data_IF_300875587609
#
_entry.id   IF_300875587609
#
_cell.length_a   1.000
_cell.length_b   1.000
_cell.length_c   1.000
_cell.angle_alpha   90.00
_cell.angle_beta   90.00
_cell.angle_gamma   90.00
#
_symmetry.space_group_name_H-M   'P 1'
#
loop_
_entity.id
_entity.type
_entity.pdbx_description
1 polymer ?
#
# COMPACT_ATOMS: atom_id res chain seq x y z
N UNK A 1 -12.07 25.75 -37.55
CA UNK A 1 -11.97 25.74 -35.94
C UNK A 1 -11.26 24.06 -35.27
N UNK A 2 -10.59 23.91 -35.05
CA UNK A 2 -10.34 22.47 -34.36
C UNK A 2 -10.63 22.75 -33.18
N UNK A 3 -11.88 22.35 -33.00
CA UNK A 3 -12.11 22.05 -30.99
C UNK A 3 -10.89 20.94 -30.54
N UNK A 4 -9.96 21.84 -29.93
CA UNK A 4 -9.49 21.03 -28.73
C UNK A 4 -9.80 19.69 -28.25
N UNK A 5 -9.34 18.81 -28.75
CA UNK A 5 -10.22 17.80 -28.43
C UNK A 5 -9.68 16.95 -27.01
N UNK A 6 -10.15 16.95 -25.76
CA UNK A 6 -9.44 16.54 -24.25
C UNK A 6 -8.76 15.52 -24.75
N UNK A 7 -7.35 14.98 -25.16
CA UNK A 7 -6.73 13.61 -24.87
C UNK A 7 -6.10 13.32 -23.85
N UNK A 8 -6.44 12.64 -22.88
CA UNK A 8 -6.62 11.89 -21.46
C UNK A 8 -5.04 11.40 -21.63
N UNK A 9 -4.34 10.67 -22.53
CA UNK A 9 -3.57 9.87 -22.35
C UNK A 9 -2.22 11.23 -22.34
N UNK A 10 -2.20 12.14 -23.27
CA UNK A 10 -1.04 13.15 -23.24
C UNK A 10 -0.91 13.83 -22.04
N UNK A 11 -2.39 14.33 -21.95
CA UNK A 11 -2.46 15.36 -20.27
C UNK A 11 -1.97 14.50 -19.03
N UNK A 12 -2.83 13.05 -18.93
CA UNK A 12 -2.52 12.61 -17.86
C UNK A 12 -1.26 12.52 -17.63
N UNK A 13 -0.11 11.76 -18.32
CA UNK A 13 0.85 11.81 -18.42
C UNK A 13 1.76 12.90 -17.95
N UNK A 14 1.52 14.14 -19.09
CA UNK A 14 2.44 15.16 -18.34
C UNK A 14 2.18 15.76 -17.06
N UNK A 15 1.20 15.41 -16.04
CA UNK A 15 1.10 15.59 -14.99
C UNK A 15 1.28 15.21 -14.31
N UNK A 16 0.75 13.93 -14.57
CA UNK A 16 2.07 12.74 -13.86
C UNK A 16 3.29 12.80 -13.52
N UNK A 17 4.47 13.02 -14.50
CA UNK A 17 5.42 13.83 -14.16
C UNK A 17 6.12 15.11 -14.02
N UNK A 18 5.04 15.86 -14.30
CA UNK A 18 5.33 17.22 -13.50
C UNK A 18 5.03 17.48 -12.18
N UNK A 19 4.49 16.09 -11.90
CA UNK A 19 4.28 15.95 -9.91
C UNK A 19 5.16 14.98 -9.78
N UNK A 20 5.69 14.44 -10.39
CA UNK A 20 6.99 13.25 -9.61
C UNK A 20 8.17 13.92 -9.76
N UNK A 21 8.14 15.51 -10.49
CA UNK A 21 9.28 16.15 -10.65
C UNK A 21 9.17 17.89 -9.87
N UNK A 22 8.57 17.44 -9.36
CA UNK A 22 8.55 19.19 -8.30
C UNK A 22 8.11 18.32 -6.94
N UNK A 23 8.06 17.21 -6.94
CA UNK A 23 7.67 16.71 -5.10
C UNK A 23 6.07 16.89 -5.16
N UNK A 24 5.28 17.42 -5.62
CA UNK A 24 4.01 17.95 -5.35
C UNK A 24 3.28 17.41 -4.33
N UNK A 25 3.59 15.97 -3.69
CA UNK A 25 2.58 15.62 -2.74
C UNK A 25 3.19 15.28 -1.50
N UNK A 26 4.53 15.50 -1.55
CA UNK A 26 5.20 15.22 -0.12
C UNK A 26 5.08 15.93 0.32
N UNK A 27 5.25 15.31 1.88
CA UNK A 27 4.54 16.15 3.29
C UNK A 27 6.29 16.20 3.76
N UNK A 28 6.16 17.97 4.16
CA UNK A 28 7.32 18.67 4.93
C UNK A 28 7.47 18.47 6.01
N UNK A 29 8.37 17.89 6.78
CA UNK A 29 8.61 17.40 8.51
C UNK A 29 8.62 18.87 9.00
N UNK A 30 9.05 19.65 8.53
CA UNK A 30 9.49 21.38 9.34
C UNK A 30 8.72 22.22 9.15
N UNK A 31 7.38 21.42 8.75
CA UNK A 31 6.24 22.75 8.08
C UNK A 31 5.57 23.28 9.29
N UNK A 32 5.32 24.63 8.96
CA UNK A 32 4.64 25.02 10.44
C UNK A 32 2.75 25.27 10.36
N UNK A 33 2.44 24.64 9.03
CA UNK A 33 1.36 24.59 8.44
C UNK A 33 0.48 23.48 9.58
N UNK A 34 -0.74 23.35 9.65
CA UNK A 34 -1.96 22.59 10.34
C UNK A 34 -1.17 21.09 9.67
N UNK A 35 -0.92 20.58 10.61
CA UNK A 35 -0.94 18.75 9.89
C UNK A 35 -2.25 17.83 9.83
N UNK A 36 -2.08 17.10 8.70
CA UNK A 36 -3.46 16.18 8.19
C UNK A 36 -2.43 15.50 8.18
N UNK A 37 -3.33 14.29 7.89
CA UNK A 37 -3.16 12.50 7.71
C UNK A 37 -4.22 11.55 7.39
N UNK A 38 -4.05 11.24 6.48
CA UNK A 38 -4.74 10.47 5.69
C UNK A 38 -4.40 9.41 5.08
N UNK A 39 -4.55 8.11 6.06
CA UNK A 39 -4.70 6.58 5.81
C UNK A 39 -5.99 6.02 4.89
N UNK A 40 -5.34 5.10 4.05
CA UNK A 40 -5.73 4.46 3.90
C UNK A 40 -5.70 2.91 3.93
N UNK A 41 -6.52 1.98 3.86
CA UNK A 41 -5.99 0.04 3.98
C UNK A 41 -5.22 -0.20 2.68
N UNK A 42 -3.81 -0.33 3.19
CA UNK A 42 -3.08 -0.68 2.35
C UNK A 42 -3.49 -2.21 1.56
N UNK A 43 -2.82 -2.42 0.29
CA UNK A 43 -3.46 -3.04 -0.33
C UNK A 43 -2.43 -4.45 -0.06
N UNK A 44 -3.09 -6.16 -0.26
CA UNK A 44 -2.46 -6.99 -0.74
C UNK A 44 -1.81 -6.43 -1.98
N UNK A 45 -0.25 -6.77 -2.24
CA UNK A 45 -0.21 -6.99 -3.63
C UNK A 45 0.03 -7.96 -3.99
N UNK A 46 -1.38 -8.76 -5.25
CA UNK A 46 -1.88 -9.79 -5.42
C UNK A 46 -2.46 -9.37 -7.20
N UNK A 47 -2.39 -10.11 -7.76
CA UNK A 47 -2.56 -9.96 -8.98
C UNK A 47 -2.95 -8.35 -9.35
N UNK A 48 -3.75 -8.23 -9.73
CA UNK A 48 -4.32 -6.57 -10.29
C UNK A 48 -5.64 -5.70 -9.16
N UNK A 49 -4.83 -4.30 -9.52
CA UNK A 49 -6.10 -3.56 -8.73
C UNK A 49 -7.25 -3.65 -8.82
N UNK A 50 -8.49 -3.43 -8.45
CA UNK A 50 -9.91 -3.88 -9.03
C UNK A 50 -10.49 -2.51 -8.45
N UNK A 51 -11.67 -2.21 -8.96
CA UNK A 51 -12.87 -1.40 -8.76
C UNK A 51 -13.00 -0.79 -7.05
N UNK A 52 -12.81 -2.13 -5.89
CA UNK A 52 -12.83 -1.63 -4.55
C UNK A 52 -11.56 -1.16 -4.54
N UNK A 53 -10.30 -1.42 -5.00
CA UNK A 53 -9.18 -0.56 -4.70
C UNK A 53 -9.24 1.30 -5.39
N UNK A 54 -9.60 0.90 -6.44
CA UNK A 54 -10.01 2.69 -7.30
C UNK A 54 -10.62 2.91 -6.29
N UNK A 55 -12.61 2.85 -5.69
CA UNK A 55 -13.18 3.47 -5.14
C UNK A 55 -12.50 3.58 -3.87
N UNK A 56 -11.92 3.41 -2.75
CA UNK A 56 -11.72 3.30 -1.35
C UNK A 56 -10.29 4.33 -1.86
N UNK A 57 -9.65 4.39 -2.51
CA UNK A 57 -8.11 5.20 -2.96
C UNK A 57 -8.73 6.76 -3.13
N UNK A 58 -9.74 6.28 -4.45
CA UNK A 58 -10.57 7.94 -4.48
C UNK A 58 -10.92 8.81 -3.56
N UNK A 59 -11.57 8.03 -3.10
CA UNK A 59 -12.40 8.90 -1.56
C UNK A 59 -11.33 9.17 -0.45
N UNK A 60 -9.99 8.78 0.01
CA UNK A 60 -8.86 9.49 0.28
C UNK A 60 -8.36 10.32 -0.60
N UNK A 61 -8.17 10.03 -1.60
CA UNK A 61 -7.66 11.13 -2.44
C UNK A 61 -8.27 12.46 -2.41
N UNK A 62 -9.49 12.84 -2.85
CA UNK A 62 -10.28 14.03 -2.91
C UNK A 62 -9.93 14.43 -1.61
N UNK A 63 -10.20 13.41 -0.47
CA UNK A 63 -9.57 14.25 0.98
C UNK A 63 -8.42 14.82 0.80
N UNK A 64 -7.57 14.08 0.61
CA UNK A 64 -5.79 14.77 0.74
C UNK A 64 -5.56 16.05 0.00
N UNK A 65 -6.62 16.20 -1.50
CA UNK A 65 -6.34 17.13 -2.38
C UNK A 65 -7.20 18.25 -1.67
N UNK A 66 -8.45 18.10 -1.20
CA UNK A 66 -8.88 18.98 -0.38
C UNK A 66 -8.57 19.77 0.87
N UNK A 67 -7.90 19.22 1.49
CA UNK A 67 -7.13 19.35 2.50
C UNK A 67 -5.10 20.22 2.24
N UNK A 68 -4.73 19.96 1.27
CA UNK A 68 -4.00 20.19 0.87
C UNK A 68 -4.09 21.90 0.22
N UNK A 69 -5.45 21.67 -0.49
CA UNK A 69 -5.90 23.59 -1.32
C UNK A 69 -6.30 24.18 -0.05
N UNK A 70 -6.88 23.75 1.54
CA UNK A 70 -7.21 24.15 2.78
C UNK A 70 -5.54 24.98 3.19
N UNK A 71 -4.47 24.33 2.84
CA UNK A 71 -3.70 24.65 3.59
C UNK A 71 -2.65 24.01 4.37
N UNK A 72 -3.32 23.11 4.94
CA UNK A 72 -2.68 21.77 5.73
C UNK A 72 -1.34 20.90 5.18
N UNK A 73 -0.78 20.93 5.74
CA UNK A 73 0.30 19.44 5.86
C UNK A 73 -0.01 18.28 5.53
N UNK A 74 -0.15 17.63 4.20
CA UNK A 74 -1.30 16.31 4.20
C UNK A 74 0.13 15.28 4.44
N UNK A 75 -0.04 14.13 5.05
CA UNK A 75 0.51 13.32 5.13
C UNK A 75 -0.59 12.16 4.47
N UNK A 76 -0.54 11.81 3.50
CA UNK A 76 -0.67 10.67 2.55
C UNK A 76 -0.03 9.48 1.76
N UNK A 77 0.48 8.29 3.10
CA UNK A 77 1.05 7.30 2.39
C UNK A 77 0.72 6.70 1.68
N UNK A 78 1.30 5.63 1.33
CA UNK A 78 1.02 4.44 0.62
C UNK A 78 1.69 3.19 1.04
N UNK A 79 1.63 2.14 1.23
CA UNK A 79 2.04 0.94 1.40
C UNK A 79 1.36 -0.73 1.43
N UNK A 80 2.27 -1.49 1.07
CA UNK A 80 1.66 -3.20 1.05
C UNK A 80 1.57 -4.16 2.00
N UNK A 81 0.61 -4.18 2.31
CA UNK A 81 0.24 -5.73 2.97
C UNK A 81 0.53 -6.63 2.30
N UNK A 82 2.56 -7.36 2.51
CA UNK A 82 3.21 -7.83 2.18
C UNK A 82 3.14 -9.34 1.73
N UNK A 83 3.08 -9.40 3.29
CA UNK A 83 2.68 -11.13 3.94
C UNK A 83 1.39 -11.72 3.97
N UNK A 84 1.18 -12.74 3.34
CA UNK A 84 -0.01 -13.45 2.98
C UNK A 84 0.32 -14.89 2.17
N UNK A 85 -0.48 -15.84 2.69
CA UNK A 85 -0.47 -17.22 2.63
C UNK A 85 -0.41 -17.59 0.86
N UNK A 86 -2.02 -16.51 -0.31
CA UNK A 86 -1.91 -16.62 -1.43
C UNK A 86 -0.22 -16.17 -2.09
N UNK A 87 0.48 -15.56 -1.88
CA UNK A 87 1.15 -15.07 -1.93
C UNK A 87 2.49 -16.31 -2.59
N UNK A 88 2.84 -16.70 -0.68
CA UNK A 88 3.65 -18.00 -0.68
C UNK A 88 2.82 -19.51 -1.42
N UNK A 89 1.67 -19.43 -1.62
CA UNK A 89 1.61 -20.49 -1.94
C UNK A 89 1.31 -20.78 -3.88
N UNK A 90 1.36 -19.41 -4.16
CA UNK A 90 1.81 -19.00 -5.53
C UNK A 90 3.17 -19.51 -5.80
N UNK A 91 4.21 -18.78 -4.95
CA UNK A 91 6.10 -18.98 -4.64
C UNK A 91 6.07 -20.36 -5.05
N UNK A 92 5.37 -21.46 -4.20
CA UNK A 92 5.92 -23.00 -4.00
C UNK A 92 5.10 -23.95 -5.17
N UNK A 93 3.94 -23.29 -5.70
CA UNK A 93 3.69 -23.79 -7.00
C UNK A 93 3.88 -23.62 -8.24
N UNK A 94 5.14 -22.22 -8.19
CA UNK A 94 5.90 -21.97 -9.64
C UNK A 94 7.01 -21.94 -9.34
N UNK A 95 7.47 -22.43 -8.21
CA UNK A 95 9.09 -22.37 -7.97
C UNK A 95 9.20 -21.11 -7.96
N UNK A 96 8.84 -20.12 -7.35
CA UNK A 96 9.76 -19.09 -7.64
C UNK A 96 10.32 -18.63 -5.82
N UNK A 97 11.37 -17.44 -5.69
CA UNK A 97 11.41 -17.57 -4.41
C UNK A 97 9.82 -16.41 -4.16
N UNK A 98 8.95 -16.26 -3.02
CA UNK A 98 7.79 -15.48 -2.40
C UNK A 98 8.27 -14.05 -2.57
N UNK A 99 9.97 -13.58 -2.40
CA UNK A 99 10.43 -12.14 -1.99
C UNK A 99 10.43 -11.47 -3.93
N UNK A 100 10.56 -12.24 -4.95
CA UNK A 100 10.44 -11.91 -5.91
C UNK A 100 9.22 -11.97 -6.36
N UNK A 101 8.35 -12.57 -6.02
CA UNK A 101 6.76 -12.39 -6.55
C UNK A 101 5.72 -11.33 -6.01
N UNK A 102 6.42 -11.04 -4.87
CA UNK A 102 6.21 -9.92 -4.15
C UNK A 102 6.72 -8.79 -4.58
N UNK A 103 7.90 -8.33 -4.56
CA UNK A 103 8.11 -7.36 -5.50
C UNK A 103 7.62 -6.92 -6.94
N UNK A 104 7.39 -7.75 -7.57
CA UNK A 104 7.05 -7.86 -9.51
C UNK A 104 5.45 -7.61 -8.80
N UNK A 105 4.97 -7.71 -7.67
CA UNK A 105 3.48 -7.87 -7.51
C UNK A 105 3.07 -6.13 -7.06
N UNK A 106 4.14 -5.29 -6.26
CA UNK A 106 4.56 -4.65 -5.79
C UNK A 106 4.66 -3.05 -6.82
N UNK A 107 5.26 -3.57 -7.34
CA UNK A 107 6.22 -2.88 -8.37
C UNK A 107 4.54 -2.77 -9.81
N UNK A 108 4.35 -3.66 -9.97
CA UNK A 108 2.88 -3.85 -10.55
C UNK A 108 1.97 -2.84 -10.14
N UNK A 109 1.46 -3.02 -8.89
CA UNK A 109 0.26 -2.52 -8.50
C UNK A 109 1.00 -0.68 -8.02
N UNK A 110 1.96 -0.50 -8.01
CA UNK A 110 2.72 0.68 -8.11
C UNK A 110 2.44 1.46 -9.20
N UNK A 111 2.46 1.00 -10.15
CA UNK A 111 2.64 1.47 -11.75
C UNK A 111 0.92 1.64 -12.16
N UNK A 112 0.08 0.88 -11.51
CA UNK A 112 -1.55 1.02 -11.47
C UNK A 112 -2.02 2.75 -10.48
N UNK A 113 -1.62 2.59 -9.49
CA UNK A 113 -1.87 3.70 -8.77
C UNK A 113 -1.16 4.62 -9.14
N UNK A 114 -0.13 4.54 -9.84
CA UNK A 114 0.33 5.98 -10.37
C UNK A 114 -0.47 6.78 -11.50
N UNK A 115 -0.84 5.57 -12.54
CA UNK A 115 -1.19 5.92 -13.98
C UNK A 115 -3.12 6.60 -13.58
N UNK A 116 -3.35 5.93 -12.18
CA UNK A 116 -4.61 6.82 -12.03
C UNK A 116 -4.35 8.19 -10.68
N UNK A 117 -2.90 8.73 -11.11
CA UNK A 117 -3.24 10.49 -10.53
C UNK A 117 -3.42 10.49 -8.99
N UNK A 118 -3.30 9.27 -8.49
CA UNK A 118 -3.25 9.29 -7.19
C UNK A 118 -2.42 10.08 -6.51
N UNK A 119 -2.53 11.42 -5.34
CA UNK A 119 -1.94 11.96 -4.59
C UNK A 119 -1.02 11.77 -2.99
N UNK A 120 -0.28 10.41 -3.70
CA UNK A 120 0.27 9.90 -2.43
C UNK A 120 1.73 10.31 -2.24
N UNK A 121 2.24 10.15 -1.05
CA UNK A 121 3.44 10.64 -0.80
C UNK A 121 4.39 9.63 -0.96
N UNK A 122 5.44 9.22 -2.00
CA UNK A 122 5.71 7.87 -2.57
C UNK A 122 7.27 8.03 -1.69
N UNK A 123 7.76 8.94 -1.51
CA UNK A 123 8.61 8.92 -0.30
C UNK A 123 8.77 8.24 0.89
N UNK A 124 7.02 8.27 1.21
CA UNK A 124 7.01 7.29 2.18
C UNK A 124 6.17 6.22 1.83
N UNK A 125 6.67 5.50 1.40
CA UNK A 125 6.07 4.38 0.77
C UNK A 125 6.54 3.19 1.94
N UNK A 126 5.57 1.91 2.18
CA UNK A 126 5.66 1.22 3.33
C UNK A 126 5.54 0.08 2.73
N UNK A 127 6.86 -1.06 3.05
CA UNK A 127 6.24 -2.77 2.82
C UNK A 127 6.34 -3.68 4.35
N UNK A 128 5.45 -3.86 4.52
CA UNK A 128 5.02 -4.44 5.67
C UNK A 128 6.37 -5.68 6.04
N UNK A 129 6.96 -6.47 4.45
CA UNK A 129 8.06 -7.28 4.77
C UNK A 129 9.28 -6.87 4.91
N UNK A 130 9.25 -5.24 4.95
CA UNK A 130 10.58 -4.95 4.95
C UNK A 130 10.97 -5.07 6.67
N UNK A 131 12.46 -5.72 6.63
CA UNK A 131 12.67 -5.85 8.06
C UNK A 131 13.17 -4.77 9.24
N UNK A 132 13.08 -3.79 8.52
CA UNK A 132 12.88 -2.26 9.22
C UNK A 132 11.83 -1.82 9.81
N UNK A 133 10.62 -2.58 9.31
CA UNK A 133 8.99 -2.16 9.36
C UNK A 133 8.95 -3.33 10.34
N UNK A 134 8.69 -4.74 9.64
CA UNK A 134 8.08 -5.62 10.75
C UNK A 134 9.04 -6.11 12.37
N UNK A 135 10.05 -5.25 12.84
CA UNK A 135 10.98 -5.45 13.96
C UNK A 135 9.99 -4.70 14.86
N UNK A 136 9.13 -4.00 14.56
CA UNK A 136 8.48 -3.08 15.20
C UNK A 136 6.99 -3.93 15.64
N UNK A 137 7.13 -4.98 14.75
CA UNK A 137 5.50 -6.11 15.20
C UNK A 137 6.62 -6.92 16.24
N UNK A 138 7.43 -7.22 16.00
CA UNK A 138 7.71 -8.50 16.80
C UNK A 138 8.01 -8.00 18.31
N UNK A 139 9.15 -6.37 18.45
CA UNK A 139 9.04 -5.90 19.54
C UNK A 139 7.84 -5.39 20.09
N UNK A 140 6.74 -5.28 19.93
CA UNK A 140 5.39 -5.33 20.05
C UNK A 140 4.76 -6.52 20.93
N UNK A 141 5.18 -7.40 19.98
CA UNK A 141 4.90 -8.70 20.49
C UNK A 141 5.35 -9.49 21.85
N UNK A 142 6.84 -9.13 21.90
CA UNK A 142 7.50 -9.55 22.99
C UNK A 142 7.26 -8.40 24.12
N UNK A 143 6.84 -7.38 23.92
CA UNK A 143 6.52 -6.41 25.42
C UNK A 143 4.54 -7.71 25.60
N UNK A 144 4.00 -7.85 25.09
CA UNK A 144 2.64 -8.50 25.52
C UNK A 144 3.15 -9.85 26.04
N UNK A 145 4.41 -10.24 25.54
CA UNK A 145 4.33 -11.76 25.56
C UNK A 145 5.26 -11.78 27.14
N UNK A 146 6.35 -10.92 27.78
CA UNK A 146 6.94 -10.41 28.90
C UNK A 146 5.95 -9.71 30.11
N UNK A 147 4.30 -9.37 29.38
CA UNK A 147 3.39 -9.03 30.91
C UNK A 147 2.56 -9.65 30.27
N UNK A 148 2.60 -11.30 30.10
CA UNK A 148 1.88 -12.20 30.01
C UNK A 148 0.61 -12.35 29.27
N UNK A 149 0.09 -11.66 28.66
CA UNK A 149 -0.90 -10.87 27.39
C UNK A 149 -0.57 -12.16 26.25
N UNK A 150 0.62 -12.43 26.05
CA UNK A 150 0.60 -13.61 24.94
C UNK A 150 1.03 -14.91 25.63
N UNK A 151 0.76 -15.78 24.79
CA UNK A 151 1.01 -17.42 25.46
C UNK A 151 1.07 -18.29 24.42
N UNK A 152 1.47 -19.80 24.40
CA UNK A 152 1.47 -20.85 23.44
C UNK A 152 0.46 -21.56 23.61
N UNK A 153 -0.55 -22.21 23.00
CA UNK A 153 -1.73 -22.97 23.49
C UNK A 153 -1.98 -23.71 22.13
N UNK A 154 -2.23 -24.75 22.41
CA UNK A 154 -2.48 -25.88 21.53
C UNK A 154 -3.56 -25.60 21.20
N UNK A 155 -4.23 -25.69 19.89
CA UNK A 155 -5.83 -25.13 19.32
C UNK A 155 -5.99 -25.91 17.85
N UNK A 156 -7.53 -26.72 17.77
CA UNK A 156 -7.75 -27.18 16.75
C UNK A 156 -8.23 -25.55 15.27
N UNK A 157 -7.65 -26.56 14.50
CA UNK A 157 -7.94 -25.70 12.93
C UNK A 157 -8.35 -26.82 12.22
N UNK A 158 -9.17 -25.77 11.01
CA UNK A 158 -9.16 -26.76 9.84
C UNK A 158 -8.07 -26.53 8.89
N UNK A 159 -8.23 -27.95 8.67
CA UNK A 159 -6.56 -28.58 7.47
C UNK A 159 -7.14 -29.09 6.44
N UNK A 160 -6.55 -28.41 5.63
CA UNK A 160 -6.70 -28.97 4.31
C UNK A 160 -5.84 -30.34 4.05
N UNK A 161 -6.31 -31.37 3.84
CA UNK A 161 -5.36 -32.44 3.20
C UNK A 161 -4.60 -32.46 2.04
N UNK A 162 -5.28 -32.04 0.92
CA UNK A 162 -5.21 -31.87 -0.21
C UNK A 162 -4.02 -30.10 -0.60
N UNK A 163 -4.13 -29.26 -0.26
CA UNK A 163 -3.46 -28.50 -0.60
C UNK A 163 -2.09 -28.45 0.98
N UNK A 164 -2.25 -29.22 1.91
CA UNK A 164 -1.41 -29.54 3.26
C UNK A 164 -1.46 -28.06 3.85
N UNK A 165 -2.27 -27.06 3.86
CA UNK A 165 -2.18 -25.98 4.48
C UNK A 165 -3.67 -25.92 5.65
N UNK A 166 -3.57 -25.35 6.77
CA UNK A 166 -4.23 -24.14 7.66
C UNK A 166 -5.11 -23.40 6.68
N UNK A 167 -6.74 -23.55 6.76
CA UNK A 167 -7.88 -23.20 6.36
C UNK A 167 -8.02 -21.45 7.34
N UNK A 168 -8.31 -20.48 7.12
CA UNK A 168 -9.01 -19.48 7.23
C UNK A 168 -10.44 -20.28 7.66
N UNK A 169 -10.73 -19.51 8.91
CA UNK A 169 -11.96 -19.51 9.21
C UNK A 169 -13.37 -18.67 8.41
#
# INVERSE_FOLDING_TARGET
MTQDRYSPQDIEQKWQERWQQQDAFACDHHSDKPKYYVLEMFPYPSGNIHMGHVRNYSIGDVVARCKRMQGFNVLHPMGWDAFGLPTENFAMKNHIHPAIVTKNNVDHFRSQLKALGFSFDWDREINTTDPEYYKWTQWIFLQLYKHGLAYKKATTVNYCTGCKVVLAN
#
